data_IF_382560225948
#
_entry.id   IF_382560225948
#
_cell.length_a   1.000
_cell.length_b   1.000
_cell.length_c   1.000
_cell.angle_alpha   90.00
_cell.angle_beta   90.00
_cell.angle_gamma   90.00
#
_symmetry.space_group_name_H-M   'P 1'
#
loop_
_entity.id
_entity.type
_entity.pdbx_description
1 polymer ?
#
# COMPACT_ATOMS: atom_id res chain seq x y z
N UNK A 1 -52.90 -13.90 37.50
CA UNK A 1 -51.83 -14.41 36.40
C UNK A 1 -52.07 -14.00 35.05
N UNK A 2 -52.20 -12.83 35.00
CA UNK A 2 -52.00 -11.85 33.33
C UNK A 2 -50.93 -11.31 33.51
N UNK A 3 -50.65 -10.59 34.61
CA UNK A 3 -49.03 -9.39 34.63
C UNK A 3 -48.02 -10.31 34.42
N UNK A 4 -47.32 -11.52 34.71
CA UNK A 4 -46.20 -12.36 34.46
C UNK A 4 -46.32 -12.53 32.91
N UNK A 5 -47.11 -12.54 31.73
CA UNK A 5 -47.36 -12.59 30.42
C UNK A 5 -46.81 -11.81 30.13
N UNK A 6 -47.13 -10.61 30.14
CA UNK A 6 -46.73 -8.84 30.00
C UNK A 6 -45.29 -8.51 29.58
N UNK A 7 -44.36 -9.08 30.93
CA UNK A 7 -42.79 -8.60 31.25
C UNK A 7 -42.41 -9.70 30.11
N UNK A 8 -42.66 -11.03 30.00
CA UNK A 8 -41.63 -11.94 28.73
C UNK A 8 -42.02 -11.30 27.85
N UNK A 9 -43.06 -10.90 27.60
CA UNK A 9 -43.04 -10.54 26.03
C UNK A 9 -42.14 -9.45 25.77
N UNK A 10 -42.40 -8.13 26.47
CA UNK A 10 -41.61 -6.84 26.71
C UNK A 10 -39.94 -7.42 26.81
N UNK A 11 -39.76 -8.21 27.16
CA UNK A 11 -37.69 -8.54 27.33
C UNK A 11 -37.76 -9.04 25.98
N UNK A 12 -38.15 -9.82 25.65
CA UNK A 12 -37.89 -10.42 23.87
C UNK A 12 -37.97 -9.55 22.86
N UNK A 13 -38.71 -8.35 22.86
CA UNK A 13 -38.16 -7.63 21.93
C UNK A 13 -37.23 -6.61 22.25
N UNK A 14 -36.77 -6.27 23.46
CA UNK A 14 -35.39 -5.27 23.82
C UNK A 14 -34.16 -6.34 23.40
N UNK A 15 -33.93 -7.44 23.37
CA UNK A 15 -32.69 -8.13 23.08
C UNK A 15 -32.18 -8.41 21.52
N UNK A 16 -33.77 -8.23 20.43
CA UNK A 16 -33.33 -8.08 19.05
C UNK A 16 -32.67 -7.08 18.54
N UNK A 17 -32.96 -5.66 19.05
CA UNK A 17 -32.60 -4.36 18.79
C UNK A 17 -31.24 -3.98 19.01
N UNK A 18 -30.33 -4.88 19.61
CA UNK A 18 -29.28 -4.38 20.31
C UNK A 18 -27.80 -5.27 19.32
N UNK A 19 -28.37 -5.89 17.89
CA UNK A 19 -27.18 -6.80 17.64
C UNK A 19 -26.78 -6.34 15.87
N UNK A 20 -27.46 -4.88 16.17
CA UNK A 20 -27.59 -4.46 14.53
C UNK A 20 -26.24 -3.38 14.63
N UNK A 21 -25.60 -3.37 15.33
CA UNK A 21 -24.70 -2.50 15.38
C UNK A 21 -23.35 -2.94 15.21
N UNK A 22 -22.84 -3.90 14.70
CA UNK A 22 -21.70 -4.78 14.50
C UNK A 22 -20.71 -4.23 13.40
N UNK A 23 -21.35 -3.29 12.27
CA UNK A 23 -20.69 -2.94 11.58
C UNK A 23 -20.80 -1.45 11.25
N UNK A 24 -19.68 -1.19 12.18
CA UNK A 24 -18.79 0.16 12.06
C UNK A 24 -17.51 -0.50 11.13
N UNK A 25 -17.66 0.24 9.85
CA UNK A 25 -16.48 0.50 8.90
C UNK A 25 -15.38 0.94 9.38
N UNK A 26 -14.36 0.65 9.44
CA UNK A 26 -13.18 0.65 10.22
C UNK A 26 -12.65 2.01 8.49
N UNK A 27 -12.53 2.82 9.17
CA UNK A 27 -11.96 3.86 8.21
C UNK A 27 -10.76 3.59 7.65
N UNK A 28 -10.35 3.00 7.29
CA UNK A 28 -9.40 2.53 6.19
C UNK A 28 -9.77 4.05 5.16
N UNK A 29 -9.23 5.31 5.46
CA UNK A 29 -8.93 6.04 4.47
C UNK A 29 -7.72 6.60 4.04
N UNK A 30 -7.69 5.42 2.48
CA UNK A 30 -6.38 5.42 1.89
C UNK A 30 -7.20 6.64 1.04
N UNK A 31 -7.05 7.67 1.64
CA UNK A 31 -7.30 9.24 0.62
C UNK A 31 -6.58 8.99 -0.25
N UNK A 32 -7.22 9.74 -1.68
CA UNK A 32 -6.80 10.40 -2.95
C UNK A 32 -5.02 10.55 -2.79
N UNK A 33 -4.90 11.57 -1.91
CA UNK A 33 -3.71 11.99 -1.55
C UNK A 33 -2.47 11.12 -1.47
N UNK A 34 -2.25 10.06 -0.40
CA UNK A 34 -1.43 8.98 -0.78
C UNK A 34 -1.23 8.37 -1.55
N UNK A 35 -2.40 7.73 -2.58
CA UNK A 35 -1.89 7.29 -4.19
C UNK A 35 -1.84 8.34 -5.20
N UNK A 36 -2.00 9.92 -5.23
CA UNK A 36 -1.32 10.67 -6.04
C UNK A 36 0.24 10.93 -5.77
N UNK A 37 -0.01 11.07 -4.50
CA UNK A 37 1.86 11.05 -3.80
C UNK A 37 2.58 10.33 -4.12
N UNK A 38 2.17 8.57 -4.25
CA UNK A 38 2.88 7.43 -4.45
C UNK A 38 2.60 7.35 -6.26
N UNK A 39 2.04 7.93 -7.44
CA UNK A 39 2.08 7.94 -8.13
C UNK A 39 3.47 9.21 -8.90
N UNK A 40 3.49 9.85 -8.81
CA UNK A 40 4.15 11.11 -8.32
C UNK A 40 5.55 10.14 -8.25
N UNK A 41 5.42 9.76 -6.81
CA UNK A 41 7.17 9.10 -6.33
C UNK A 41 7.49 8.07 -7.58
N UNK A 42 6.35 7.20 -7.99
CA UNK A 42 6.96 6.11 -8.83
C UNK A 42 7.24 6.79 -10.06
N UNK A 43 6.99 7.51 -10.86
CA UNK A 43 7.15 8.39 -11.87
C UNK A 43 8.78 9.39 -11.56
N UNK A 44 8.77 9.98 -10.81
CA UNK A 44 10.21 10.41 -10.11
C UNK A 44 11.42 9.17 -10.52
N UNK A 45 10.82 8.28 -10.00
CA UNK A 45 11.90 6.71 -9.56
C UNK A 45 11.99 6.54 -11.15
N UNK A 46 11.35 6.31 -12.12
CA UNK A 46 11.63 5.79 -13.38
C UNK A 46 12.14 7.02 -14.02
N UNK A 47 11.48 7.94 -14.33
CA UNK A 47 12.74 8.93 -14.70
C UNK A 47 14.12 9.34 -14.29
N UNK A 48 14.52 8.92 -13.05
CA UNK A 48 16.02 9.14 -12.05
C UNK A 48 16.43 7.36 -12.76
N UNK A 49 15.85 6.70 -13.02
CA UNK A 49 16.53 4.85 -13.29
C UNK A 49 16.76 5.37 -14.89
N UNK A 50 15.77 6.03 -15.49
CA UNK A 50 16.08 6.19 -17.17
C UNK A 50 16.94 7.06 -17.45
N UNK A 51 17.42 7.42 -16.76
CA UNK A 51 18.76 9.19 -16.52
C UNK A 51 19.90 8.52 -16.63
N UNK A 52 20.25 7.04 -15.83
CA UNK A 52 21.58 6.41 -15.78
C UNK A 52 21.28 5.26 -16.70
N UNK A 53 22.80 5.64 -17.85
CA UNK A 53 23.59 5.20 -18.57
C UNK A 53 23.62 3.56 -18.48
N UNK A 54 24.19 2.89 -16.99
CA UNK A 54 24.42 2.17 -17.02
C UNK A 54 23.28 1.13 -16.53
N UNK A 55 22.23 1.54 -16.40
CA UNK A 55 21.32 0.46 -16.46
C UNK A 55 19.87 0.33 -17.27
N UNK A 56 19.50 -0.66 -17.29
CA UNK A 56 18.55 -1.11 -18.20
C UNK A 56 17.10 -0.72 -18.20
N UNK A 57 16.56 0.96 -17.20
CA UNK A 57 15.73 1.19 -16.88
C UNK A 57 14.29 0.34 -17.76
N UNK A 58 14.42 -0.32 -18.40
CA UNK A 58 13.21 -1.00 -19.32
C UNK A 58 12.91 -1.73 -18.85
N UNK A 59 13.97 -2.84 -18.31
CA UNK A 59 14.12 -4.23 -17.82
C UNK A 59 13.51 -4.06 -16.29
N UNK A 60 13.34 -3.15 -16.03
CA UNK A 60 13.55 -2.74 -14.03
C UNK A 60 12.01 -1.97 -13.97
N UNK A 61 11.16 -2.20 -13.29
CA UNK A 61 9.59 -2.53 -12.97
C UNK A 61 10.15 -1.83 -11.30
N UNK A 62 8.94 -0.47 -11.02
CA UNK A 62 8.76 0.03 -10.09
C UNK A 62 7.52 0.20 -9.46
N UNK A 63 7.39 0.16 -8.48
CA UNK A 63 6.19 -0.42 -7.64
C UNK A 63 6.16 1.17 -6.09
N UNK A 64 5.30 1.88 -6.32
CA UNK A 64 4.98 2.44 -4.65
C UNK A 64 4.38 2.09 -4.20
N UNK A 65 4.18 2.19 -3.02
CA UNK A 65 2.71 2.00 -1.88
C UNK A 65 3.24 2.90 -0.44
N UNK A 66 2.77 3.68 -0.35
CA UNK A 66 3.25 4.45 1.08
C UNK A 66 4.26 4.84 1.26
N UNK A 67 5.01 5.66 0.02
CA UNK A 67 6.52 6.09 -0.05
C UNK A 67 7.53 4.14 0.54
N UNK A 68 6.55 3.20 0.25
CA UNK A 68 7.92 2.17 -0.22
C UNK A 68 7.97 1.63 -1.45
N UNK A 69 9.41 1.71 -2.17
CA UNK A 69 9.41 1.30 -3.45
C UNK A 69 10.02 0.40 -3.27
N UNK A 70 9.52 -0.97 -4.46
CA UNK A 70 9.84 -2.07 -4.52
C UNK A 70 10.09 -2.36 -6.02
N UNK A 71 11.76 -2.72 -6.03
CA UNK A 71 12.17 -2.99 -7.54
C UNK A 71 12.33 -4.11 -7.64
N UNK A 72 11.69 -4.47 -9.23
CA UNK A 72 12.16 -6.11 -9.82
C UNK A 72 12.15 -5.85 -11.17
N UNK A 73 12.26 -6.98 -11.65
CA UNK A 73 12.59 -7.17 -12.99
C UNK A 73 14.22 -7.85 -13.22
N UNK A 74 14.41 -7.25 -14.04
CA UNK A 74 15.80 -8.01 -13.93
C UNK A 74 17.38 -7.01 -14.17
N UNK A 75 18.13 -7.03 -14.06
CA UNK A 75 19.72 -6.57 -14.09
C UNK A 75 20.94 -6.93 -14.46
N UNK A 76 21.67 -6.81 -14.86
CA UNK A 76 22.68 -6.81 -15.52
C UNK A 76 24.22 -7.68 -14.69
N UNK A 77 24.17 -6.81 -13.39
CA UNK A 77 24.64 -6.71 -12.37
C UNK A 77 24.37 -6.86 -10.85
N UNK A 78 25.30 -6.94 -9.64
CA UNK A 78 24.75 -7.02 -8.40
C UNK A 78 25.35 -5.38 -8.38
N UNK A 79 26.32 -4.95 -9.00
CA UNK A 79 26.47 -3.05 -8.90
C UNK A 79 25.43 -2.64 -9.78
N UNK A 80 24.81 -2.99 -10.62
CA UNK A 80 23.49 -2.39 -11.12
C UNK A 80 22.31 -2.21 -10.65
N UNK A 81 22.47 -3.59 -9.89
CA UNK A 81 21.36 -4.07 -8.58
C UNK A 81 21.48 -3.01 -7.43
N UNK A 82 22.71 -2.19 -6.95
CA UNK A 82 23.09 -1.59 -6.46
C UNK A 82 22.74 -0.03 -6.44
N UNK A 83 22.88 0.27 -7.54
CA UNK A 83 22.93 1.72 -8.33
C UNK A 83 21.81 1.88 -8.35
N UNK A 84 20.95 0.94 -9.08
CA UNK A 84 19.05 1.39 -8.90
C UNK A 84 18.88 1.31 -7.53
N UNK A 85 19.40 1.13 -6.30
CA UNK A 85 18.77 0.98 -5.30
C UNK A 85 19.15 2.22 -4.85
N UNK A 86 20.12 2.84 -4.78
CA UNK A 86 20.93 4.06 -3.93
C UNK A 86 20.31 5.00 -5.26
N UNK A 87 20.13 5.30 -6.74
CA UNK A 87 19.42 6.23 -7.44
C UNK A 87 17.96 6.29 -6.79
N UNK A 88 17.28 5.57 -6.83
CA UNK A 88 15.86 5.17 -5.96
C UNK A 88 15.93 5.50 -4.80
N UNK A 89 16.91 5.95 -3.80
CA UNK A 89 16.82 6.48 -2.49
C UNK A 89 16.71 7.98 -2.36
N UNK A 90 17.37 8.51 -3.63
CA UNK A 90 17.70 9.78 -3.97
C UNK A 90 16.25 10.40 -3.86
N UNK A 91 15.22 9.82 -4.35
CA UNK A 91 14.05 10.83 -4.78
C UNK A 91 13.15 11.05 -3.23
N UNK A 92 12.50 12.27 -3.81
CA UNK A 92 12.30 12.44 -2.57
C UNK A 92 10.65 11.85 -2.20
N UNK A 93 10.31 11.41 -0.88
CA UNK A 93 9.09 10.94 -0.66
C UNK A 93 9.55 8.85 -0.16
N UNK A 94 10.62 8.91 -1.29
CA UNK A 94 10.70 7.65 -0.71
C UNK A 94 11.52 7.47 0.67
N UNK A 95 10.50 6.60 1.67
CA UNK A 95 11.17 6.12 2.98
C UNK A 95 11.53 4.72 2.49
N UNK A 96 11.58 4.24 1.99
CA UNK A 96 12.02 2.60 2.20
C UNK A 96 12.20 2.24 0.53
N UNK A 97 13.29 1.34 0.66
CA UNK A 97 13.84 0.86 -0.80
C UNK A 97 13.92 -0.75 -0.60
N UNK A 98 12.73 -1.87 -1.19
CA UNK A 98 13.19 -3.17 -1.28
C UNK A 98 13.61 -3.52 -2.54
N UNK A 99 14.71 -4.14 -2.59
CA UNK A 99 15.25 -4.88 -4.14
C UNK A 99 14.52 -6.05 -4.04
N UNK A 100 14.29 -6.56 -5.11
CA UNK A 100 13.31 -7.72 -5.78
C UNK A 100 14.32 -8.13 -7.32
N UNK A 101 15.22 -7.42 -7.78
CA UNK A 101 15.37 -7.48 -8.80
C UNK A 101 16.53 -8.66 -9.14
N UNK A 102 16.49 -9.80 -10.18
CA UNK A 102 17.43 -11.16 -10.57
C UNK A 102 18.48 -10.64 -11.34
N UNK A 103 19.75 -10.72 -11.63
CA UNK A 103 20.87 -10.43 -11.75
C UNK A 103 21.17 -11.81 -13.06
N UNK A 104 21.07 -11.45 -14.49
CA UNK A 104 21.58 -12.22 -15.66
C UNK A 104 22.66 -12.61 -15.58
#
# INVERSE_FOLDING_TARGET
MKFAKIVTTGLLATVLGLSLAGCAPTPKHEGTGGYIDDTVVTTKVKAKLLGEKDLRSTEINVETFKGRVQLSGFVTSAHAAQKAVDVTRTVPGVRSVVNGMQIK
#
